data_IF_441547185703
#
_entry.id   IF_441547185703
#
_cell.length_a   1.000
_cell.length_b   1.000
_cell.length_c   1.000
_cell.angle_alpha   90.00
_cell.angle_beta   90.00
_cell.angle_gamma   90.00
#
_symmetry.space_group_name_H-M   'P 1'
#
loop_
_entity.id
_entity.type
_entity.pdbx_description
1 polymer ?
#
# COMPACT_ATOMS: atom_id res chain seq x y z
N UNK A 1 17.92 -11.28 -11.62
CA UNK A 1 16.63 -10.40 -11.57
C UNK A 1 16.70 -9.63 -10.05
N UNK A 2 16.96 -8.31 -9.76
CA UNK A 2 16.70 -7.50 -8.58
C UNK A 2 15.46 -7.73 -8.11
N UNK A 3 15.50 -8.39 -7.08
CA UNK A 3 14.62 -8.86 -5.65
C UNK A 3 13.91 -7.62 -5.16
N UNK A 4 15.13 -6.93 -4.48
CA UNK A 4 14.73 -6.04 -3.66
C UNK A 4 15.76 -4.42 -4.02
N UNK A 5 15.39 -3.60 -3.72
CA UNK A 5 15.70 -2.29 -3.65
C UNK A 5 15.79 -1.72 -2.56
N UNK A 6 16.23 -1.04 -1.95
CA UNK A 6 16.54 0.11 -0.69
C UNK A 6 17.22 0.99 -0.49
N UNK A 7 16.39 2.21 -0.44
CA UNK A 7 17.29 3.57 -0.91
C UNK A 7 16.93 4.65 0.16
N UNK A 8 17.54 5.55 0.91
CA UNK A 8 17.28 6.31 1.48
C UNK A 8 17.90 7.87 0.35
N UNK A 9 17.13 8.78 -0.05
CA UNK A 9 17.54 9.74 -1.30
C UNK A 9 17.28 11.37 -0.15
N UNK A 10 18.19 11.50 0.33
CA UNK A 10 18.41 12.74 1.46
C UNK A 10 18.18 14.46 0.57
N UNK A 11 18.62 14.06 -0.59
CA UNK A 11 18.34 15.32 -1.45
C UNK A 11 17.95 15.27 -2.78
N UNK A 12 17.50 14.22 -3.51
CA UNK A 12 17.02 14.19 -4.32
C UNK A 12 15.49 14.39 -4.79
N UNK A 13 15.32 15.75 -5.39
CA UNK A 13 14.62 16.80 -5.56
C UNK A 13 13.36 16.08 -7.00
N UNK A 14 14.60 15.25 -7.60
CA UNK A 14 13.95 14.75 -9.01
C UNK A 14 13.46 13.00 -8.43
N UNK A 15 12.63 12.87 -9.36
CA UNK A 15 12.36 11.42 -9.41
C UNK A 15 13.51 10.16 -9.64
N UNK A 16 13.32 9.08 -9.19
CA UNK A 16 14.45 8.18 -10.20
C UNK A 16 13.90 7.85 -11.69
N UNK A 17 15.03 8.00 -12.48
CA UNK A 17 14.57 7.68 -13.41
C UNK A 17 13.74 6.63 -13.96
N UNK A 18 12.51 6.71 -14.69
CA UNK A 18 11.49 5.87 -15.78
C UNK A 18 11.94 4.58 -15.86
N UNK A 19 13.29 4.64 -16.38
CA UNK A 19 13.78 3.76 -17.40
C UNK A 19 14.86 2.97 -16.57
N UNK A 20 14.91 2.90 -15.28
CA UNK A 20 15.46 1.81 -14.28
C UNK A 20 14.48 0.83 -14.38
N UNK A 21 15.46 -0.49 -14.32
CA UNK A 21 15.29 -1.27 -13.53
C UNK A 21 14.47 -1.54 -12.10
N UNK A 22 14.44 -0.51 -11.33
CA UNK A 22 14.30 -0.22 -10.59
C UNK A 22 12.70 -0.43 -9.83
N UNK A 23 11.82 -0.15 -11.01
CA UNK A 23 10.62 -0.37 -11.11
C UNK A 23 9.36 -1.59 -10.99
N UNK A 24 10.67 -2.44 -12.03
CA UNK A 24 10.30 -3.54 -11.54
C UNK A 24 10.96 -4.68 -10.76
N UNK A 25 11.81 -4.03 -9.96
CA UNK A 25 11.70 -4.99 -8.39
C UNK A 25 10.36 -5.29 -7.60
N UNK A 26 10.63 -6.54 -6.85
CA UNK A 26 9.68 -7.08 -6.22
C UNK A 26 9.18 -6.04 -5.07
N UNK A 27 10.00 -5.45 -4.74
CA UNK A 27 9.81 -5.32 -3.50
C UNK A 27 11.04 -3.69 -3.36
N UNK A 28 10.34 -2.49 -3.02
CA UNK A 28 11.20 -1.52 -2.12
C UNK A 28 10.74 -1.04 -0.83
N UNK A 29 11.90 -0.56 -0.14
CA UNK A 29 11.90 0.29 0.93
C UNK A 29 12.61 1.77 0.75
N UNK A 30 11.95 2.81 0.44
CA UNK A 30 12.03 4.08 0.17
C UNK A 30 11.98 4.63 1.07
N UNK A 31 13.08 5.66 1.36
CA UNK A 31 12.77 7.30 2.34
C UNK A 31 13.16 8.66 1.35
N UNK A 32 11.93 9.09 1.18
CA UNK A 32 12.16 10.68 0.47
C UNK A 32 11.64 11.66 -0.07
N UNK A 33 11.51 12.98 -0.47
CA UNK A 33 10.88 14.00 0.18
C UNK A 33 9.93 13.98 -0.83
N UNK A 34 8.83 14.74 -0.27
CA UNK A 34 6.96 14.81 -0.97
C UNK A 34 6.96 14.43 -2.67
N UNK A 35 7.73 15.20 -3.45
CA UNK A 35 8.02 15.84 -4.73
C UNK A 35 8.46 14.50 -5.30
N UNK A 36 9.32 13.36 -4.81
CA UNK A 36 9.61 12.33 -5.46
C UNK A 36 8.68 10.92 -5.13
N UNK A 37 7.85 11.25 -3.82
CA UNK A 37 7.11 10.14 -2.99
C UNK A 37 6.32 9.22 -4.58
N UNK A 38 5.59 10.43 -5.09
CA UNK A 38 4.58 10.42 -5.39
C UNK A 38 4.56 10.34 -7.32
N UNK A 39 5.52 10.43 -7.92
CA UNK A 39 6.30 9.92 -8.99
C UNK A 39 6.95 8.20 -8.44
N UNK A 40 7.43 8.20 -7.60
CA UNK A 40 8.05 6.80 -7.32
C UNK A 40 6.47 5.70 -7.11
N UNK A 41 5.84 6.11 -6.07
CA UNK A 41 4.32 5.27 -6.07
C UNK A 41 3.84 4.94 -7.50
N UNK A 42 3.74 6.02 -7.93
CA UNK A 42 3.15 5.78 -9.76
C UNK A 42 3.64 4.96 -10.68
N UNK A 43 4.49 4.96 -10.45
CA UNK A 43 5.78 3.95 -11.03
C UNK A 43 5.77 2.42 -10.83
N UNK A 44 5.47 2.13 -9.52
CA UNK A 44 5.94 0.66 -9.11
C UNK A 44 5.11 -0.25 -9.54
N UNK A 45 5.58 -1.20 -10.11
CA UNK A 45 4.51 -1.96 -10.03
C UNK A 45 5.16 -3.78 -9.57
N UNK A 46 5.82 -3.57 -8.41
CA UNK A 46 6.01 -4.75 -7.55
C UNK A 46 4.69 -4.89 -6.79
N UNK A 47 5.39 -6.30 -5.63
CA UNK A 47 4.71 -6.93 -4.51
C UNK A 47 4.47 -5.81 -3.34
N UNK A 48 5.99 -5.43 -2.98
CA UNK A 48 5.62 -4.58 -1.25
C UNK A 48 6.30 -3.39 -1.55
N UNK A 49 5.78 -2.50 -1.34
CA UNK A 49 6.51 -1.45 -1.22
C UNK A 49 6.62 -0.95 0.31
N UNK A 50 7.57 0.03 1.03
CA UNK A 50 7.50 0.78 2.14
C UNK A 50 7.95 1.80 1.55
N UNK A 51 7.23 3.08 1.80
CA UNK A 51 7.91 4.49 1.53
C UNK A 51 7.32 5.53 3.15
N UNK A 52 8.34 6.44 3.19
CA UNK A 52 8.63 7.20 4.02
C UNK A 52 9.07 8.40 3.33
N UNK A 53 7.92 9.48 3.72
CA UNK A 53 8.45 10.71 3.62
C UNK A 53 8.79 11.28 4.24
N UNK A 54 9.86 12.31 4.22
CA UNK A 54 10.94 13.69 4.80
C UNK A 54 9.54 14.67 4.97
N UNK A 55 8.72 14.78 4.01
CA UNK A 55 8.01 16.44 4.41
C UNK A 55 6.48 16.23 4.19
N UNK A 56 6.17 14.70 4.52
CA UNK A 56 4.35 13.88 4.62
C UNK A 56 3.91 13.95 3.33
N UNK A 57 3.27 13.13 3.79
CA UNK A 57 2.62 12.62 2.10
C UNK A 57 1.43 13.82 1.97
N UNK A 58 1.32 13.86 0.92
CA UNK A 58 -0.41 14.53 0.33
C UNK A 58 -1.09 13.40 0.75
N UNK A 59 -2.54 14.00 0.95
CA UNK A 59 -3.37 12.35 1.29
C UNK A 59 -3.88 12.48 -0.53
N UNK A 60 -3.94 13.27 -1.43
CA UNK A 60 -4.43 13.31 -2.55
C UNK A 60 -3.61 12.04 -3.13
N UNK A 61 -2.10 11.86 -2.83
CA UNK A 61 -1.20 11.25 -3.95
C UNK A 61 -1.97 9.55 -3.45
N UNK A 62 -2.27 9.73 -2.23
CA UNK A 62 -2.86 8.19 -1.79
C UNK A 62 -4.22 7.76 -2.34
N UNK A 63 -4.82 9.13 -2.47
CA UNK A 63 -5.88 8.67 -2.75
C UNK A 63 -6.42 8.26 -4.30
N UNK A 64 -5.42 8.61 -5.09
CA UNK A 64 -5.07 8.76 -6.58
C UNK A 64 -4.68 7.06 -6.70
N UNK A 65 -3.25 7.01 -5.55
CA UNK A 65 -2.98 5.28 -5.56
C UNK A 65 -4.21 4.38 -5.53
N UNK A 66 -5.07 4.73 -4.31
CA UNK A 66 -6.27 3.68 -4.03
C UNK A 66 -7.16 3.79 -5.50
N UNK A 67 -7.29 4.68 -6.03
CA UNK A 67 -8.42 4.79 -7.33
C UNK A 67 -7.95 3.65 -8.26
N UNK A 68 -6.83 4.19 -8.16
CA UNK A 68 -5.92 3.45 -9.87
C UNK A 68 -5.45 1.96 -9.03
N UNK A 69 -5.74 1.89 -8.30
CA UNK A 69 -5.29 0.44 -7.79
C UNK A 69 -7.22 -0.24 -7.57
N UNK A 70 -8.14 0.62 -7.47
CA UNK A 70 -9.66 -0.09 -7.81
C UNK A 70 -9.98 0.01 -8.42
N UNK A 71 -9.97 0.49 -9.61
CA UNK A 71 -10.28 0.72 -11.15
C UNK A 71 -9.57 -0.47 -11.75
N UNK A 72 -8.43 -0.95 -11.02
CA UNK A 72 -7.77 -1.56 -11.78
C UNK A 72 -6.59 -1.18 -13.16
N UNK A 73 -6.69 0.10 -13.23
CA UNK A 73 -5.43 0.65 -13.73
C UNK A 73 -4.09 0.22 -13.68
N UNK A 74 -3.82 0.46 -12.13
CA UNK A 74 -2.40 -0.29 -11.92
C UNK A 74 -2.36 -0.96 -10.79
N UNK A 75 -0.81 -1.45 -10.72
CA UNK A 75 -0.63 -2.12 -9.34
C UNK A 75 -0.79 -3.94 -8.68
N UNK A 76 -1.18 -4.46 -10.33
CA UNK A 76 -1.50 -5.82 -10.23
C UNK A 76 -1.31 -6.73 -9.58
N UNK A 77 0.20 -6.74 -9.71
CA UNK A 77 1.15 -7.48 -8.54
C UNK A 77 1.13 -7.11 -7.50
N UNK A 78 0.19 -6.23 -6.74
CA UNK A 78 0.85 -5.54 -5.58
C UNK A 78 -0.11 -6.22 -4.52
N UNK A 79 0.76 -6.65 -3.20
CA UNK A 79 0.40 -7.55 -2.26
C UNK A 79 0.56 -6.53 -1.16
N UNK A 80 1.52 -5.45 -0.85
CA UNK A 80 1.38 -5.12 0.60
C UNK A 80 1.87 -3.46 0.22
N UNK A 81 1.67 -2.12 0.73
CA UNK A 81 2.32 -1.03 0.98
C UNK A 81 2.21 -0.18 2.10
N UNK A 82 2.95 0.19 2.46
CA UNK A 82 3.25 0.57 3.72
C UNK A 82 3.79 2.72 3.68
N UNK A 83 3.11 3.24 3.95
CA UNK A 83 3.20 4.60 3.80
C UNK A 83 3.49 5.71 4.98
N UNK A 84 4.44 6.20 5.99
CA UNK A 84 4.52 6.22 6.61
C UNK A 84 4.32 8.27 6.42
N UNK A 85 4.63 8.68 7.72
CA UNK A 85 4.34 10.58 7.63
C UNK A 85 2.99 11.08 7.12
N UNK A 86 1.62 10.28 7.27
CA UNK A 86 0.23 10.39 6.78
C UNK A 86 -0.20 11.34 7.92
N UNK A 87 -0.62 12.81 7.62
CA UNK A 87 -0.87 14.01 9.03
C UNK A 87 -2.15 14.16 8.76
N UNK A 88 -3.32 13.44 8.07
CA UNK A 88 -4.26 14.28 7.41
C UNK A 88 -5.18 13.44 7.99
N UNK A 89 -6.55 13.58 8.18
CA UNK A 89 -7.44 13.31 8.58
C UNK A 89 -8.24 11.89 8.04
N UNK A 90 -8.12 10.84 9.19
CA UNK A 90 -7.82 9.31 8.46
C UNK A 90 -9.53 9.23 7.96
N UNK A 91 -10.61 9.97 8.19
CA UNK A 91 -12.18 9.59 8.07
C UNK A 91 -12.37 10.21 6.83
N UNK A 92 -12.01 11.44 6.72
CA UNK A 92 -12.04 12.10 5.26
C UNK A 92 -11.23 11.05 4.17
N UNK A 93 -9.87 10.91 4.26
CA UNK A 93 -9.17 9.32 3.57
C UNK A 93 -10.27 8.62 3.42
N UNK A 94 -10.65 7.89 4.68
CA UNK A 94 -11.66 7.01 4.19
C UNK A 94 -12.59 7.28 2.89
N UNK A 95 -13.41 7.75 3.88
CA UNK A 95 -14.62 8.55 2.82
C UNK A 95 -14.54 8.81 1.13
N UNK A 96 -12.67 9.26 0.90
CA UNK A 96 -12.85 9.53 -0.02
C UNK A 96 -12.35 8.37 -1.39
N UNK A 97 -12.25 7.58 -0.70
CA UNK A 97 -11.53 5.80 -1.51
C UNK A 97 -13.17 5.50 -1.32
N UNK A 98 -13.93 5.92 -0.40
CA UNK A 98 -15.11 5.33 -0.59
C UNK A 98 -15.13 3.51 -0.02
N UNK A 99 -14.08 3.58 1.06
CA UNK A 99 -14.03 2.29 2.23
C UNK A 99 -14.92 1.50 2.44
N UNK A 100 -15.32 0.75 2.11
CA UNK A 100 -16.04 0.06 3.12
C UNK A 100 -15.94 -0.76 4.35
N UNK A 101 -16.92 -0.92 5.40
CA UNK A 101 -16.63 -1.28 6.74
C UNK A 101 -17.15 -2.59 6.66
N UNK A 102 -16.13 -3.84 7.64
CA UNK A 102 -17.01 -4.90 8.11
C UNK A 102 -17.87 -4.36 9.15
N UNK A 103 -18.67 -5.42 9.78
CA UNK A 103 -19.46 -5.12 10.68
C UNK A 103 -18.73 -5.37 12.32
N UNK A 104 -19.00 -4.09 12.73
CA UNK A 104 -18.47 -4.59 14.28
C UNK A 104 -18.06 -5.63 15.10
N UNK A 105 -19.68 -6.41 14.51
CA UNK A 105 -19.72 -8.17 15.42
C UNK A 105 -18.79 -8.81 14.78
N UNK A 106 -18.95 -8.59 13.46
CA UNK A 106 -17.72 -9.58 12.96
C UNK A 106 -15.90 -9.96 13.41
N UNK A 107 -15.46 -10.93 13.10
CA UNK A 107 -14.40 -11.00 13.12
C UNK A 107 -13.61 -9.87 12.67
N UNK A 108 -12.44 -9.43 12.97
CA UNK A 108 -11.33 -8.42 12.11
C UNK A 108 -10.30 -9.09 11.47
N UNK A 109 -10.13 -9.02 9.98
CA UNK A 109 -9.48 -9.77 9.44
C UNK A 109 -7.91 -9.61 9.46
N UNK A 110 -6.79 -10.46 10.10
CA UNK A 110 -5.67 -10.57 9.54
C UNK A 110 -4.99 -10.25 8.53
N UNK A 111 -4.72 -9.44 7.69
CA UNK A 111 -3.34 -9.87 6.52
C UNK A 111 -2.36 -9.77 7.06
N UNK A 112 -1.61 -10.45 6.64
CA UNK A 112 -0.11 -10.69 6.73
C UNK A 112 0.45 -11.77 4.97
N UNK A 113 1.46 -11.06 4.59
CA UNK A 113 1.84 -11.84 3.70
C UNK A 113 3.69 -12.14 3.80
N UNK A 114 4.31 -13.03 2.86
CA UNK A 114 5.66 -13.98 3.16
C UNK A 114 6.63 -12.44 2.60
N UNK A 115 7.38 -12.17 3.30
CA UNK A 115 8.35 -10.86 2.96
C UNK A 115 9.16 -10.94 1.69
N UNK A 116 9.33 -10.32 0.93
CA UNK A 116 9.81 -10.37 -0.53
C UNK A 116 11.17 -10.57 0.09
N UNK A 117 11.14 -9.34 0.84
CA UNK A 117 13.17 -8.83 1.47
C UNK A 117 12.51 -9.01 3.15
N UNK A 118 13.65 -9.93 3.30
CA UNK A 118 13.82 -10.52 5.07
C UNK A 118 14.87 -10.20 5.51
N UNK A 119 14.84 -8.71 5.96
CA UNK A 119 15.93 -7.81 7.12
C UNK A 119 15.99 -8.35 8.39
N UNK A 120 14.99 -8.92 8.60
CA UNK A 120 14.72 -8.79 10.53
C UNK A 120 14.36 -10.16 10.76
N UNK A 121 14.75 -10.97 10.17
CA UNK A 121 14.40 -13.00 10.51
C UNK A 121 13.65 -13.41 10.65
N UNK A 122 12.09 -12.31 10.04
CA UNK A 122 10.78 -12.68 10.43
C UNK A 122 9.66 -12.76 8.79
N UNK A 123 9.11 -14.08 8.90
CA UNK A 123 9.12 -14.69 7.80
C UNK A 123 8.17 -13.70 6.79
N UNK A 124 7.37 -13.24 7.44
CA UNK A 124 6.08 -12.20 7.84
C UNK A 124 6.24 -10.84 7.53
N UNK A 125 5.44 -9.77 7.07
CA UNK A 125 4.99 -8.78 7.12
C UNK A 125 4.50 -8.93 8.51
N UNK A 126 4.27 -7.54 9.33
CA UNK A 126 3.74 -7.09 10.72
C UNK A 126 2.27 -7.31 9.87
N UNK A 127 0.91 -7.66 11.19
CA UNK A 127 0.13 -8.28 10.28
C UNK A 127 -1.23 -6.57 10.38
N UNK A 128 -1.60 -6.74 9.29
CA UNK A 128 -2.66 -5.35 9.33
C UNK A 128 -4.43 -6.11 9.47
N UNK A 129 -4.83 -5.02 10.70
CA UNK A 129 -6.43 -5.61 11.31
C UNK A 129 -6.52 -4.45 11.15
N UNK A 130 -7.58 -4.42 10.08
CA UNK A 130 -7.96 -3.75 9.54
C UNK A 130 -10.11 -4.12 9.11
N UNK A 131 -10.97 -3.08 9.92
CA UNK A 131 -12.11 -3.52 9.17
C UNK A 131 -12.75 -2.49 8.02
N UNK A 132 -11.76 -1.36 7.64
CA UNK A 132 -12.11 -0.56 6.26
C UNK A 132 -11.26 -1.73 5.08
N UNK A 133 -11.95 -1.64 4.29
CA UNK A 133 -11.36 -2.35 2.89
C UNK A 133 -11.95 -1.71 1.57
N UNK A 134 -11.70 -2.09 0.96
CA UNK A 134 -11.50 -1.41 -0.68
C UNK A 134 -11.64 -2.53 -1.83
N UNK A 135 -12.61 -2.34 -2.92
CA UNK A 135 -12.95 -3.37 -3.58
C UNK A 135 -12.20 -3.03 -5.08
N UNK A 136 -11.48 -3.88 -6.08
CA UNK A 136 -10.83 -3.73 -7.24
C UNK A 136 -12.04 -4.25 -8.22
N UNK A 137 -12.44 -3.21 -9.22
CA UNK A 137 -13.60 -3.31 -10.36
C UNK A 137 -13.14 -4.55 -11.34
N UNK A 138 -11.83 -4.55 -11.45
CA UNK A 138 -11.76 -5.32 -12.33
C UNK A 138 -11.97 -7.10 -12.60
N UNK A 139 -11.55 -7.09 -11.05
CA UNK A 139 -11.49 -8.74 -10.70
C UNK A 139 -12.31 -9.50 -9.38
N UNK A 140 -12.70 -8.13 -8.54
CA UNK A 140 -13.32 -7.91 -7.45
C UNK A 140 -12.47 -8.50 -6.16
N UNK A 141 -11.27 -8.28 -6.76
CA UNK A 141 -10.17 -8.60 -5.50
C UNK A 141 -10.25 -7.77 -4.16
N UNK A 142 -9.91 -7.90 -2.84
CA UNK A 142 -10.16 -7.28 -1.61
C UNK A 142 -8.45 -6.13 -1.43
N UNK A 143 -8.57 -5.09 -0.61
CA UNK A 143 -7.79 -4.66 0.03
C UNK A 143 -7.91 -4.11 1.22
N UNK A 144 -7.09 -4.62 2.12
CA UNK A 144 -7.50 -3.53 3.62
C UNK A 144 -6.70 -2.28 3.51
N UNK A 145 -7.38 -1.61 4.28
CA UNK A 145 -6.60 -0.17 3.99
C UNK A 145 -6.72 0.13 5.52
N UNK A 146 -5.60 0.78 6.35
CA UNK A 146 -5.72 0.57 7.76
C UNK A 146 -4.76 2.03 8.50
N UNK A 147 -4.94 3.04 8.74
CA UNK A 147 -4.58 4.56 9.01
C UNK A 147 -4.03 4.05 10.46
N UNK A 148 -2.77 4.28 11.06
CA UNK A 148 -2.66 4.53 12.06
C UNK A 148 -1.07 5.08 12.45
N UNK A 149 -1.03 5.39 13.79
CA UNK A 149 0.40 6.02 13.96
C UNK A 149 1.13 7.05 12.88
N UNK A 150 0.08 7.72 12.27
CA UNK A 150 0.96 8.42 10.90
C UNK A 150 1.43 7.31 9.33
N UNK A 151 0.72 6.24 10.15
CA UNK A 151 1.15 5.28 8.71
C UNK A 151 -0.04 4.69 7.78
N UNK A 152 0.07 4.89 6.65
CA UNK A 152 -1.06 4.27 5.95
C UNK A 152 -0.57 2.46 5.63
N UNK A 153 -1.21 1.68 5.88
CA UNK A 153 -1.45 0.06 5.50
C UNK A 153 -1.96 0.04 4.91
N UNK A 154 -1.82 -0.60 3.53
CA UNK A 154 -2.78 -1.12 2.38
C UNK A 154 -2.31 -2.80 2.12
N UNK A 155 -3.03 -3.60 2.50
CA UNK A 155 -3.06 -5.36 2.23
C UNK A 155 -4.09 -5.84 1.52
N UNK A 156 -3.58 -6.03 -0.20
CA UNK A 156 -4.48 -7.29 -0.91
C UNK A 156 -4.38 -8.52 -0.85
N UNK A 157 -5.33 -9.04 -0.43
CA UNK A 157 -5.91 -10.23 -0.24
C UNK A 157 -6.43 -10.71 -1.43
N UNK A 158 -5.40 -11.88 -2.07
CA UNK A 158 -5.73 -13.11 -3.21
C UNK A 158 -7.17 -13.89 -2.95
N UNK A 159 -8.49 -12.86 -2.33
CA UNK A 159 -9.46 -13.44 -2.61
C UNK A 159 -10.54 -12.01 -2.95
N UNK A 160 -11.87 -12.61 -3.67
CA UNK A 160 -12.96 -11.85 -4.38
C UNK A 160 -13.29 -11.02 -2.59
N UNK A 161 -14.29 -10.40 -2.93
CA UNK A 161 -15.15 -9.53 -2.08
C UNK A 161 -16.13 -10.68 -1.25
N UNK A 162 -16.56 -11.71 -2.24
CA UNK A 162 -17.25 -12.62 -1.61
C UNK A 162 -16.99 -13.77 -0.97
N UNK A 163 -15.52 -13.92 -1.00
CA UNK A 163 -14.58 -14.92 0.17
C UNK A 163 -14.39 -14.23 1.09
N UNK A 164 -13.69 -13.19 1.08
CA UNK A 164 -13.11 -11.84 1.90
C UNK A 164 -14.22 -11.90 3.01
N UNK A 165 -15.88 -11.39 2.94
CA UNK A 165 -16.80 -11.19 3.57
C UNK A 165 -17.18 -13.11 4.12
N UNK A 166 -17.07 -14.25 3.50
CA UNK A 166 -17.19 -15.08 4.27
C UNK A 166 -15.78 -15.30 5.40
N UNK A 167 -14.69 -14.87 4.91
CA UNK A 167 -13.38 -15.50 6.10
C UNK A 167 -14.04 -14.44 7.44
N UNK A 168 -14.63 -13.23 7.55
CA UNK A 168 -15.24 -12.52 8.59
C UNK A 168 -16.39 -12.79 9.52
N UNK A 169 -17.22 -13.73 8.75
CA UNK A 169 -18.22 -14.33 9.38
C UNK A 169 -17.87 -15.32 10.43
#
# INVERSE_FOLDING_TARGET
>A
MMKHVEMSMMSAKQPLSLDSKFYQTESIEIEQHQNAFATTLRHFQGRQAVLTCFTRCKISDLIEFVNRWKSGEAYHKLERLEVGEVVEDQNRMLEAIGAKHIDPAKKVPTHTVPRVFNRYSEPNTKPIRSRAYVVRATDNRVASVLIEEKWLKFGVWDKTEDEFVKMVE
#
